data_IF_099134053674
#
_entry.id   IF_099134053674
#
_cell.length_a   1.000
_cell.length_b   1.000
_cell.length_c   1.000
_cell.angle_alpha   90.00
_cell.angle_beta   90.00
_cell.angle_gamma   90.00
#
_symmetry.space_group_name_H-M   'P 1'
#
loop_
_entity.id
_entity.type
_entity.pdbx_description
1 polymer ?
#
# COMPACT_ATOMS: atom_id res chain seq x y z
N UNK A 1 16.26 -6.39 -17.71
CA UNK A 1 16.76 -7.38 -17.05
C UNK A 1 15.39 -7.23 -16.21
N UNK A 2 14.32 -8.71 -15.86
CA UNK A 2 13.31 -8.28 -15.30
C UNK A 2 13.58 -8.63 -13.51
N UNK A 3 13.31 -7.43 -12.70
CA UNK A 3 13.31 -7.30 -11.66
C UNK A 3 13.09 -8.68 -10.90
N UNK A 4 13.75 -9.13 -9.64
CA UNK A 4 13.53 -9.99 -9.20
C UNK A 4 12.43 -9.78 -8.12
N UNK A 5 11.17 -11.07 -8.54
CA UNK A 5 10.40 -10.57 -7.83
C UNK A 5 10.99 -11.69 -6.53
N UNK A 6 11.19 -11.02 -5.51
CA UNK A 6 10.99 -11.51 -3.99
C UNK A 6 9.93 -12.58 -3.71
N UNK A 7 10.28 -13.92 -3.42
CA UNK A 7 9.93 -14.88 -3.07
C UNK A 7 8.37 -14.42 -2.10
N UNK A 8 7.16 -14.92 -2.24
CA UNK A 8 6.07 -14.36 -1.69
C UNK A 8 6.15 -15.17 -0.53
N UNK A 9 6.63 -14.85 0.75
CA UNK A 9 6.32 -15.20 1.81
C UNK A 9 5.13 -15.38 2.55
N UNK A 10 4.95 -16.19 3.68
CA UNK A 10 3.89 -16.05 4.65
C UNK A 10 3.61 -14.62 5.16
N UNK A 11 4.84 -14.36 5.54
CA UNK A 11 4.62 -12.79 7.07
C UNK A 11 4.71 -11.99 5.70
N UNK A 12 5.45 -11.51 4.96
CA UNK A 12 4.84 -10.61 3.71
C UNK A 12 3.45 -10.75 3.40
N UNK A 13 2.89 -11.88 2.86
CA UNK A 13 1.52 -11.48 2.54
C UNK A 13 0.47 -11.35 3.70
N UNK A 14 0.96 -11.68 4.75
CA UNK A 14 -0.13 -11.93 6.11
C UNK A 14 0.23 -10.12 6.38
N UNK A 15 1.52 -9.78 6.63
CA UNK A 15 1.28 -8.04 6.70
C UNK A 15 0.44 -7.12 5.85
N UNK A 16 0.65 -7.82 4.37
CA UNK A 16 -0.21 -7.09 3.78
C UNK A 16 -1.93 -7.18 3.73
N UNK A 17 -1.98 -8.65 4.26
CA UNK A 17 -3.22 -8.58 4.83
C UNK A 17 -4.20 -8.09 5.87
N UNK A 18 -3.07 -8.42 6.67
CA UNK A 18 -3.24 -7.10 7.87
C UNK A 18 -3.42 -5.35 7.83
N UNK A 19 -2.73 -5.16 6.94
CA UNK A 19 -2.84 -3.80 6.18
C UNK A 19 -4.34 -3.09 5.55
N UNK A 20 -4.43 -4.21 4.98
CA UNK A 20 -5.91 -4.34 3.38
C UNK A 20 -6.91 -4.40 4.80
N UNK A 21 -7.12 -5.06 5.15
CA UNK A 21 -8.27 -5.21 6.57
C UNK A 21 -8.22 -4.41 7.15
N UNK A 22 -7.42 -3.82 7.28
CA UNK A 22 -7.71 -2.53 8.64
C UNK A 22 -8.19 -1.40 8.03
N UNK A 23 -7.36 -1.08 7.17
CA UNK A 23 -7.30 0.54 6.21
C UNK A 23 -9.30 -0.03 5.57
N UNK A 24 -9.38 -0.78 5.28
CA UNK A 24 -10.88 -1.05 4.45
C UNK A 24 -11.79 -1.28 5.43
N UNK A 25 -11.49 -1.43 7.07
CA UNK A 25 -12.50 -2.03 7.26
C UNK A 25 -13.49 -3.52 7.64
N UNK A 26 -12.36 -4.19 6.85
CA UNK A 26 -13.39 -5.34 6.16
C UNK A 26 -13.58 -6.69 7.78
N UNK A 27 -14.78 -7.02 7.20
CA UNK A 27 -14.99 -8.08 8.38
C UNK A 27 -15.26 -9.72 7.49
N UNK A 28 -13.66 -10.28 8.04
CA UNK A 28 -13.60 -11.66 7.10
C UNK A 28 -14.34 -12.34 7.81
N UNK A 29 -14.91 -12.85 8.86
CA UNK A 29 -15.61 -13.48 9.53
C UNK A 29 -16.89 -13.82 8.84
N UNK A 30 -17.75 -12.58 8.39
CA UNK A 30 -18.87 -12.45 8.01
C UNK A 30 -18.81 -13.41 6.46
N UNK A 31 -17.37 -13.45 5.71
CA UNK A 31 -17.20 -14.20 4.57
C UNK A 31 -16.72 -15.40 4.33
N UNK A 32 -16.57 -15.86 5.75
CA UNK A 32 -15.55 -17.18 6.29
C UNK A 32 -17.12 -18.41 7.12
N UNK A 33 -17.69 -17.58 7.70
CA UNK A 33 -18.62 -18.40 8.61
C UNK A 33 -19.67 -19.39 8.00
N UNK A 34 -19.92 -18.58 6.59
CA UNK A 34 -21.06 -19.40 6.02
C UNK A 34 -20.49 -21.08 5.40
N UNK A 35 -19.20 -21.32 4.95
CA UNK A 35 -19.13 -21.94 4.57
C UNK A 35 -18.33 -23.42 5.84
N UNK A 36 -18.52 -22.80 7.09
CA UNK A 36 -18.63 -24.16 8.54
C UNK A 36 -19.94 -23.83 8.68
N UNK A 37 -20.79 -24.08 8.32
CA UNK A 37 -22.20 -24.36 9.45
C UNK A 37 -22.65 -24.88 10.34
N UNK A 38 -21.33 -25.90 10.97
CA UNK A 38 -21.42 -26.74 12.30
C UNK A 38 -20.08 -25.65 13.28
N UNK A 39 -20.26 -24.83 12.64
CA UNK A 39 -19.07 -24.32 13.59
C UNK A 39 -17.40 -25.19 13.88
N UNK A 40 -17.10 -25.89 13.10
CA UNK A 40 -16.01 -26.57 13.92
C UNK A 40 -14.55 -25.35 13.82
N UNK A 41 -14.57 -24.57 13.27
CA UNK A 41 -13.51 -24.16 13.24
C UNK A 41 -12.69 -23.89 11.96
N UNK A 42 -13.05 -24.97 10.75
CA UNK A 42 -12.12 -25.73 9.85
C UNK A 42 -13.40 -25.41 7.96
N UNK A 43 -12.32 -25.11 7.04
CA UNK A 43 -12.98 -24.60 6.00
C UNK A 43 -12.06 -25.58 4.98
N UNK A 44 -12.68 -25.90 3.67
CA UNK A 44 -12.12 -26.36 2.83
C UNK A 44 -10.97 -25.19 2.44
N UNK A 45 -9.98 -25.23 1.47
CA UNK A 45 -8.90 -24.11 0.83
C UNK A 45 -9.35 -23.82 -0.17
N UNK A 46 -10.45 -24.51 -1.03
CA UNK A 46 -11.56 -23.85 -1.68
C UNK A 46 -12.34 -22.51 -1.54
N UNK A 47 -13.03 -23.04 -0.29
CA UNK A 47 -13.43 -22.21 0.64
C UNK A 47 -13.14 -20.53 0.90
N UNK A 48 -11.74 -21.26 1.29
CA UNK A 48 -10.94 -19.57 1.98
C UNK A 48 -10.84 -18.75 0.58
N UNK A 49 -10.03 -19.38 -0.65
CA UNK A 49 -10.10 -18.30 -1.76
C UNK A 49 -11.47 -17.76 -1.65
N UNK A 50 -12.34 -18.34 -2.11
CA UNK A 50 -13.74 -17.69 -2.52
C UNK A 50 -14.31 -16.92 -1.53
N UNK A 51 -13.84 -17.33 -0.25
CA UNK A 51 -14.13 -16.17 0.57
C UNK A 51 -13.45 -14.96 1.00
N UNK A 52 -12.04 -15.02 0.51
CA UNK A 52 -11.75 -13.94 0.12
C UNK A 52 -11.94 -12.81 -0.99
N UNK A 53 -12.01 -13.50 -2.28
CA UNK A 53 -12.92 -12.79 -3.50
C UNK A 53 -14.38 -12.21 -2.86
N UNK A 54 -14.94 -12.61 -2.27
CA UNK A 54 -16.27 -12.05 -1.51
C UNK A 54 -15.87 -11.04 -0.71
N UNK A 55 -15.13 -10.94 -0.08
CA UNK A 55 -14.13 -9.94 0.51
C UNK A 55 -14.16 -8.70 0.25
N UNK A 56 -13.62 -8.65 -1.49
CA UNK A 56 -12.86 -8.31 -2.14
C UNK A 56 -11.30 -7.98 -1.98
N UNK A 57 -10.60 -9.18 -1.22
CA UNK A 57 -9.01 -9.01 -0.79
C UNK A 57 -8.62 -9.33 -1.92
N UNK A 58 -9.15 -10.07 -3.09
CA UNK A 58 -8.40 -10.48 -4.64
C UNK A 58 -8.08 -9.47 -5.53
N UNK A 59 -8.51 -8.20 -5.18
CA UNK A 59 -8.54 -6.90 -5.43
C UNK A 59 -6.65 -6.09 -5.28
N UNK A 60 -6.22 -6.53 -3.70
CA UNK A 60 -5.53 -6.08 -3.25
C UNK A 60 -4.21 -7.05 -3.18
N UNK A 61 -4.48 -8.31 -2.91
CA UNK A 61 -3.21 -9.52 -3.33
C UNK A 61 -3.61 -10.29 -4.01
N UNK A 62 -2.20 -10.61 -4.70
CA UNK A 62 -1.75 -11.65 -5.63
C UNK A 62 -2.40 -13.54 -5.18
N UNK A 63 -2.88 -13.96 -6.19
CA UNK A 63 -3.13 -14.82 -6.14
C UNK A 63 -1.99 -16.19 -5.21
N UNK A 64 -1.04 -16.01 -5.54
CA UNK A 64 0.43 -16.25 -4.92
C UNK A 64 0.38 -15.77 -3.07
N UNK A 65 0.13 -14.70 -3.16
CA UNK A 65 -0.19 -14.30 -1.69
C UNK A 65 -1.11 -14.60 -0.94
N UNK A 66 -2.08 -14.90 -1.06
CA UNK A 66 -3.57 -15.57 -0.61
C UNK A 66 -3.51 -17.13 -0.56
N UNK A 67 -2.95 -18.04 -1.84
CA UNK A 67 -1.92 -19.63 -1.45
C UNK A 67 -1.03 -19.55 -0.46
N UNK A 68 0.04 -18.91 -0.10
CA UNK A 68 0.97 -19.01 1.02
C UNK A 68 -0.11 -18.51 2.21
N UNK A 69 -0.79 -17.77 2.81
CA UNK A 69 -1.59 -17.78 3.75
C UNK A 69 -2.42 -18.95 3.99
N UNK A 70 -2.86 -19.53 2.57
CA UNK A 70 -4.28 -20.94 3.41
C UNK A 70 -3.17 -21.71 3.40
N UNK A 71 -2.37 -21.97 2.77
CA UNK A 71 -1.38 -23.14 3.11
C UNK A 71 -0.74 -22.96 4.37
N UNK A 72 -0.04 -21.81 5.11
CA UNK A 72 -0.35 -22.12 6.31
C UNK A 72 -0.36 -22.47 7.58
N UNK A 73 -2.00 -22.75 7.03
CA UNK A 73 -3.44 -22.29 8.08
C UNK A 73 -4.02 -23.79 7.45
N UNK A 74 -3.20 -24.37 6.44
CA UNK A 74 -3.92 -25.83 6.19
C UNK A 74 -3.29 -27.36 6.41
N UNK A 75 -4.17 -28.45 7.25
CA UNK A 75 -3.92 -29.45 7.80
C UNK A 75 -4.69 -30.31 7.22
N UNK A 76 -3.34 -31.49 7.04
CA UNK A 76 -4.27 -32.98 6.32
C UNK A 76 -5.15 -33.81 8.09
N UNK A 77 -6.69 -33.59 7.03
CA UNK A 77 -7.35 -34.36 7.68
C UNK A 77 -7.49 -35.60 8.05
N UNK A 78 -7.37 -36.12 6.82
CA UNK A 78 -7.55 -37.83 6.13
C UNK A 78 -6.40 -37.80 5.12
N UNK A 79 -6.21 -39.30 4.84
CA UNK A 79 -5.25 -39.50 3.78
C UNK A 79 -5.47 -38.65 2.28
N UNK A 80 -6.82 -38.60 2.38
CA UNK A 80 -7.47 -37.74 0.83
C UNK A 80 -7.64 -36.23 1.06
N UNK A 81 -7.61 -36.05 2.15
CA UNK A 81 -8.36 -34.25 2.56
C UNK A 81 -7.49 -33.28 3.81
N UNK A 82 -7.41 -32.34 3.07
CA UNK A 82 -7.25 -31.21 3.64
C UNK A 82 -7.88 -30.13 4.02
N UNK A 83 -7.71 -29.56 5.08
CA UNK A 83 -9.28 -29.01 5.77
C UNK A 83 -7.92 -27.51 6.54
N UNK A 84 -8.79 -26.23 6.18
CA UNK A 84 -7.86 -25.22 6.45
C UNK A 84 -8.66 -24.42 8.06
N UNK A 85 -7.68 -24.11 9.32
CA UNK A 85 -8.04 -23.90 10.49
C UNK A 85 -8.33 -22.54 10.55
N UNK A 86 -9.68 -21.66 9.65
CA UNK A 86 -9.93 -20.60 9.59
C UNK A 86 -10.26 -19.40 10.86
N UNK A 87 -10.15 -20.27 11.80
CA UNK A 87 -10.40 -19.55 13.24
C UNK A 87 -9.43 -19.19 13.91
N UNK A 88 -7.91 -20.05 13.14
CA UNK A 88 -6.68 -19.60 13.87
C UNK A 88 -6.23 -18.46 12.91
N UNK A 89 -6.80 -18.61 11.72
CA UNK A 89 -6.38 -17.76 10.76
C UNK A 89 -7.39 -15.86 10.90
N UNK A 90 -8.01 -16.13 11.44
CA UNK A 90 -9.11 -15.17 11.92
C UNK A 90 -8.36 -14.18 13.10
N UNK A 91 -8.25 -15.38 14.09
CA UNK A 91 -7.52 -14.83 15.38
C UNK A 91 -6.38 -13.90 15.41
N UNK A 92 -5.33 -14.59 14.08
CA UNK A 92 -4.25 -14.19 13.67
C UNK A 92 -4.60 -12.45 12.92
N UNK A 93 -5.57 -12.36 12.24
CA UNK A 93 -5.55 -11.21 11.39
C UNK A 93 -6.41 -10.34 12.34
N UNK A 94 -7.50 -10.73 13.51
CA UNK A 94 -8.04 -9.97 14.36
C UNK A 94 -7.49 -9.25 15.51
N UNK A 95 -5.83 -9.69 15.28
CA UNK A 95 -5.38 -9.09 16.60
C UNK A 95 -4.63 -7.84 16.28
N UNK A 96 -4.56 -7.45 15.19
CA UNK A 96 -4.22 -5.92 14.60
C UNK A 96 -5.51 -4.98 15.70
N UNK A 97 -6.50 -5.35 15.53
CA UNK A 97 -7.55 -4.55 15.95
C UNK A 97 -7.26 -4.56 17.50
N UNK A 98 -7.41 -5.44 18.64
CA UNK A 98 -7.21 -5.82 19.92
C UNK A 98 -7.14 -7.14 19.96
N UNK A 99 -6.16 -7.15 20.93
CA UNK A 99 -5.79 -8.35 21.51
C UNK A 99 -6.84 -8.57 22.53
N UNK A 100 -7.24 -10.25 22.22
CA UNK A 100 -8.37 -11.29 22.92
C UNK A 100 -7.81 -11.45 24.54
N UNK A 101 -9.42 -11.60 24.95
CA UNK A 101 -8.51 -12.49 26.51
C UNK A 101 -8.49 -11.13 27.22
N UNK A 102 -8.38 -9.55 27.19
CA UNK A 102 -7.81 -8.58 27.93
C UNK A 102 -8.78 -8.67 29.54
N UNK A 103 -9.50 -9.15 29.30
CA UNK A 103 -10.08 -9.08 30.63
C UNK A 103 -9.44 -10.61 31.98
N UNK A 104 -7.94 -11.24 31.00
CA UNK A 104 -7.64 -11.95 32.14
C UNK A 104 -6.00 -11.11 32.06
N UNK A 105 -6.37 -10.10 31.82
CA UNK A 105 -5.09 -9.10 32.10
C UNK A 105 -5.38 -8.08 31.46
N UNK A 106 -5.67 -7.28 33.06
CA UNK A 106 -6.19 -5.56 32.50
C UNK A 106 -5.27 -5.01 33.25
N UNK A 107 -4.13 -5.57 33.14
CA UNK A 107 -2.89 -4.02 33.06
C UNK A 107 -2.09 -3.93 32.02
N UNK A 108 -2.19 -4.76 30.91
CA UNK A 108 -1.40 -5.12 29.61
C UNK A 108 -2.32 -3.73 28.86
N UNK A 109 -1.21 -3.16 28.23
CA UNK A 109 -1.06 -1.68 27.75
C UNK A 109 -1.24 -2.21 25.95
N UNK A 110 -2.42 -2.28 25.63
CA UNK A 110 -2.66 -2.50 23.90
C UNK A 110 -2.71 -1.06 23.62
N UNK A 111 -1.90 -0.63 22.19
CA UNK A 111 -1.55 0.45 21.64
C UNK A 111 -3.00 0.30 20.87
N UNK A 112 -3.27 1.67 20.85
CA UNK A 112 -4.61 2.45 20.14
C UNK A 112 -4.26 2.12 18.70
N UNK A 113 -3.42 1.88 17.50
CA UNK A 113 -3.42 1.59 16.75
C UNK A 113 -2.18 1.27 16.79
N UNK A 114 -2.68 0.11 15.17
CA UNK A 114 -1.13 -0.44 14.67
C UNK A 114 -0.33 -0.26 14.07
N UNK A 115 0.65 1.10 14.74
CA UNK A 115 1.14 2.57 13.98
C UNK A 115 1.90 1.67 12.79
N UNK A 116 2.69 0.15 12.80
CA UNK A 116 3.05 -0.36 11.91
C UNK A 116 2.71 -0.41 10.30
N UNK A 117 1.54 -0.75 10.30
CA UNK A 117 0.69 -0.76 9.49
C UNK A 117 0.40 0.26 8.83
N UNK A 118 0.31 1.89 9.34
CA UNK A 118 -0.02 3.08 8.55
C UNK A 118 0.88 3.76 8.65
N UNK A 119 1.35 3.77 7.72
CA UNK A 119 2.27 4.97 6.45
C UNK A 119 1.42 6.39 6.79
N UNK A 120 1.64 7.08 8.42
CA UNK A 120 1.41 8.34 8.54
C UNK A 120 1.46 9.53 6.91
N UNK A 121 3.12 9.18 6.75
CA UNK A 121 3.71 10.48 6.13
C UNK A 121 3.77 9.46 4.74
N UNK A 122 3.04 9.37 4.17
CA UNK A 122 2.86 8.30 2.59
C UNK A 122 2.79 9.69 1.77
N UNK A 123 2.38 10.49 2.17
CA UNK A 123 2.22 12.13 1.37
C UNK A 123 3.13 12.69 1.53
N UNK A 124 4.14 13.14 2.50
CA UNK A 124 5.28 13.94 3.02
C UNK A 124 6.51 13.27 2.59
N UNK A 125 6.63 11.74 2.51
CA UNK A 125 7.60 11.19 1.57
C UNK A 125 7.55 9.66 1.04
N UNK A 126 8.52 9.44 0.06
CA UNK A 126 8.47 7.86 0.01
C UNK A 126 9.14 7.21 0.40
N UNK A 127 8.82 6.04 0.93
CA UNK A 127 9.08 4.98 1.53
C UNK A 127 10.26 4.16 1.16
N UNK A 128 10.00 4.40 -0.49
CA UNK A 128 10.77 3.31 -1.07
C UNK A 128 12.16 3.52 -1.18
N UNK A 129 13.08 2.56 -0.97
CA UNK A 129 14.35 2.62 -0.90
C UNK A 129 15.07 2.18 -2.63
N UNK A 130 15.45 2.86 -3.19
CA UNK A 130 15.98 2.44 -4.95
C UNK A 130 17.61 2.24 -4.86
N UNK A 131 18.18 2.27 -3.59
CA UNK A 131 20.07 1.94 -3.68
C UNK A 131 20.84 2.59 -3.67
N UNK A 132 21.93 3.28 -3.48
CA UNK A 132 22.46 4.46 -3.02
C UNK A 132 22.77 5.20 -4.28
N UNK A 133 23.12 4.43 -5.57
CA UNK A 133 23.32 4.81 -6.86
C UNK A 133 21.89 5.74 -7.69
N UNK A 134 21.01 5.09 -7.45
CA UNK A 134 20.02 5.21 -7.55
C UNK A 134 19.05 6.88 -7.15
N UNK A 135 19.28 6.43 -5.58
CA UNK A 135 18.87 7.81 -4.84
C UNK A 135 19.96 8.74 -4.99
N UNK A 136 20.83 8.80 -5.51
CA UNK A 136 21.75 10.17 -5.79
C UNK A 136 21.84 10.59 -6.69
N UNK A 137 21.03 10.08 -8.04
CA UNK A 137 20.55 10.41 -8.88
C UNK A 137 19.34 11.17 -8.78
N UNK A 138 18.33 10.36 -8.49
CA UNK A 138 17.17 10.74 -7.79
C UNK A 138 17.24 12.53 -6.78
N UNK A 139 18.40 12.95 -6.00
CA UNK A 139 18.39 13.70 -5.48
C UNK A 139 19.22 14.55 -6.18
N UNK A 140 20.01 14.63 -7.28
CA UNK A 140 20.27 15.50 -8.42
C UNK A 140 19.02 16.41 -8.99
N UNK A 141 18.55 15.25 -9.48
CA UNK A 141 17.26 15.84 -10.35
C UNK A 141 15.87 15.96 -9.92
N UNK A 142 16.04 16.01 -8.11
CA UNK A 142 14.64 16.53 -7.89
C UNK A 142 15.81 17.78 -7.64
N UNK A 143 16.73 18.54 -7.35
CA UNK A 143 17.04 19.15 -6.67
C UNK A 143 17.13 20.29 -8.18
N UNK A 144 17.70 19.73 -9.49
CA UNK A 144 17.37 20.30 -10.49
C UNK A 144 16.18 20.41 -10.65
N UNK A 145 14.64 20.06 -10.47
CA UNK A 145 13.48 20.09 -10.73
C UNK A 145 13.14 21.45 -10.01
N UNK A 146 13.53 21.27 -8.86
CA UNK A 146 12.85 22.17 -7.39
C UNK A 146 13.76 23.32 -7.73
N UNK A 147 14.96 23.54 -8.36
CA UNK A 147 15.57 25.00 -8.86
C UNK A 147 15.02 25.78 -9.73
N UNK A 148 14.23 24.72 -10.85
CA UNK A 148 13.67 25.30 -12.33
C UNK A 148 12.25 26.25 -11.47
N UNK A 149 11.72 25.17 -10.62
CA UNK A 149 10.44 25.49 -10.15
C UNK A 149 10.30 26.93 -8.95
N UNK A 150 11.70 27.04 -8.28
CA UNK A 150 11.70 28.09 -7.36
C UNK A 150 11.82 29.61 -8.35
N UNK A 151 12.60 29.31 -9.51
CA UNK A 151 13.19 30.52 -10.44
C UNK A 151 11.86 31.14 -11.05
N UNK A 152 11.27 30.19 -11.55
CA UNK A 152 10.22 30.11 -12.19
C UNK A 152 9.01 30.83 -11.92
N UNK A 153 8.90 30.33 -10.14
CA UNK A 153 7.56 30.85 -9.41
C UNK A 153 6.88 29.49 -9.35
N UNK A 154 6.98 28.49 -9.97
CA UNK A 154 5.66 27.37 -10.23
C UNK A 154 5.82 26.32 -8.85
N UNK A 155 4.24 26.59 -8.61
CA UNK A 155 4.38 25.28 -7.41
C UNK A 155 3.73 24.32 -8.38
N UNK A 156 4.05 23.42 -8.23
CA UNK A 156 3.99 22.06 -9.79
C UNK A 156 2.99 21.60 -8.62
N UNK A 157 2.45 21.12 -7.54
CA UNK A 157 1.44 20.34 -6.84
C UNK A 157 -0.21 20.83 -7.74
N UNK A 158 -0.47 22.11 -8.18
CA UNK A 158 -2.02 22.14 -8.86
C UNK A 158 -1.37 21.79 -10.03
N UNK A 159 -0.45 21.37 -10.78
CA UNK A 159 -1.07 21.23 -12.13
C UNK A 159 -1.08 19.38 -12.32
N UNK A 160 -0.52 18.79 -11.19
CA UNK A 160 -1.30 17.57 -10.80
C UNK A 160 -2.36 17.30 -10.45
N UNK A 161 -2.85 18.00 -9.59
CA UNK A 161 -4.36 18.28 -9.07
C UNK A 161 -5.44 17.98 -9.86
N UNK A 162 -4.71 19.16 -11.34
CA UNK A 162 -5.44 19.29 -12.61
C UNK A 162 -5.61 17.96 -13.52
N UNK A 163 -4.31 17.50 -13.13
CA UNK A 163 -4.45 15.84 -14.02
C UNK A 163 -5.24 14.48 -13.44
N UNK A 164 -4.85 15.05 -11.94
CA UNK A 164 -5.77 14.30 -11.34
C UNK A 164 -7.46 13.99 -11.28
N UNK A 165 -7.97 15.21 -11.53
CA UNK A 165 -9.41 15.28 -11.55
C UNK A 165 -9.76 15.13 -12.86
N UNK A 166 -9.30 14.90 -13.87
CA UNK A 166 -9.59 14.52 -15.47
C UNK A 166 -10.93 13.20 -15.02
N UNK A 167 -11.83 13.31 -15.74
CA UNK A 167 -12.39 11.98 -15.76
C UNK A 167 -12.08 10.52 -16.16
N UNK A 168 -11.35 10.57 -17.34
CA UNK A 168 -10.21 9.29 -17.34
C UNK A 168 -8.96 9.10 -16.56
N UNK A 169 -9.10 9.95 -15.50
CA UNK A 169 -7.88 9.38 -14.54
C UNK A 169 -8.46 7.95 -13.32
N UNK A 170 -7.75 7.28 -13.06
CA UNK A 170 -8.02 6.81 -11.54
C UNK A 170 -8.25 7.25 -10.52
N UNK A 171 -9.41 7.42 -9.91
CA UNK A 171 -9.63 8.32 -9.07
C UNK A 171 -8.92 8.23 -8.02
N UNK A 172 -7.56 7.86 -7.07
CA UNK A 172 -7.30 7.50 -6.36
C UNK A 172 -6.63 8.90 -6.00
N UNK A 173 -7.17 9.29 -4.57
CA UNK A 173 -6.54 10.28 -4.27
C UNK A 173 -4.98 10.47 -4.43
N UNK A 174 -4.28 11.89 -4.53
CA UNK A 174 -3.02 12.16 -4.69
C UNK A 174 -1.86 11.30 -5.36
N UNK A 175 -2.93 10.98 -6.35
CA UNK A 175 -2.04 10.49 -7.07
C UNK A 175 -2.42 10.06 -8.53
N UNK A 176 -1.58 10.03 -9.86
CA UNK A 176 -1.66 10.22 -11.29
C UNK A 176 -1.15 9.21 -12.03
N UNK A 177 -1.56 8.79 -13.20
CA UNK A 177 -1.26 7.73 -14.19
C UNK A 177 0.40 8.02 -14.49
N UNK A 178 0.98 7.26 -14.92
CA UNK A 178 2.34 7.07 -15.60
C UNK A 178 2.36 8.34 -16.66
N UNK A 179 1.00 8.14 -17.56
CA UNK A 179 1.53 9.03 -18.89
C UNK A 179 1.29 10.68 -18.21
N UNK A 180 -0.16 10.57 -17.66
CA UNK A 180 0.20 12.04 -16.89
C UNK A 180 0.93 12.37 -15.87
N UNK A 181 1.52 11.93 -15.40
CA UNK A 181 2.75 11.90 -14.35
C UNK A 181 4.15 12.81 -15.44
N UNK A 182 4.16 11.72 -16.63
CA UNK A 182 5.19 12.52 -17.55
C UNK A 182 4.58 13.43 -18.62
N UNK A 183 3.55 13.90 -18.93
CA UNK A 183 3.05 14.60 -19.70
C UNK A 183 2.90 15.84 -18.56
N UNK A 184 2.56 15.94 -17.09
CA UNK A 184 2.68 17.33 -16.71
C UNK A 184 3.68 17.62 -16.27
N UNK A 185 4.82 17.19 -16.05
CA UNK A 185 6.20 17.41 -16.28
C UNK A 185 6.71 18.34 -17.24
N UNK A 186 6.30 17.44 -18.51
CA UNK A 186 7.30 17.60 -19.34
C UNK A 186 6.60 18.80 -20.51
N UNK A 187 4.65 18.79 -20.10
CA UNK A 187 4.15 19.78 -21.28
C UNK A 187 3.36 20.77 -20.52
N UNK A 188 2.97 20.51 -19.56
CA UNK A 188 2.08 21.76 -18.50
C UNK A 188 3.23 22.21 -17.81
N UNK A 189 4.48 22.01 -17.44
CA UNK A 189 5.12 22.81 -16.50
C UNK A 189 6.50 23.20 -17.22
N UNK A 190 6.88 22.40 -18.71
CA UNK A 190 7.72 23.00 -19.25
C UNK A 190 9.43 22.45 -18.74
N UNK A 191 8.94 21.54 -17.86
CA UNK A 191 10.45 20.59 -17.14
C UNK A 191 11.40 19.67 -18.55
N UNK A 192 12.58 19.59 -18.77
CA UNK A 192 12.99 18.84 -19.65
C UNK A 192 13.51 17.85 -18.91
N UNK A 193 12.91 16.28 -19.09
CA UNK A 193 13.07 15.46 -18.47
C UNK A 193 13.61 14.41 -19.38
N UNK A 194 14.65 12.98 -19.28
CA UNK A 194 14.59 12.41 -19.75
C UNK A 194 13.82 11.19 -19.87
N UNK A 195 13.75 10.09 -20.53
CA UNK A 195 12.83 9.12 -20.34
C UNK A 195 13.52 8.41 -18.96
N UNK A 196 14.66 8.66 -18.94
CA UNK A 196 15.01 7.59 -18.02
C UNK A 196 14.91 8.07 -16.73
N UNK A 197 15.35 9.17 -16.77
CA UNK A 197 14.77 10.09 -15.09
C UNK A 197 13.65 10.30 -15.19
N UNK A 198 12.57 10.18 -15.68
CA UNK A 198 10.79 9.98 -15.39
C UNK A 198 10.80 8.34 -15.06
N UNK A 199 11.56 7.48 -15.63
CA UNK A 199 11.35 6.31 -15.31
C UNK A 199 11.57 6.29 -13.99
N UNK A 200 12.60 6.96 -13.54
CA UNK A 200 13.40 7.22 -12.24
C UNK A 200 12.41 7.60 -11.36
N UNK A 201 11.58 8.84 -11.34
CA UNK A 201 10.76 9.41 -10.59
C UNK A 201 9.59 8.42 -10.26
N UNK A 202 9.22 7.88 -11.31
CA UNK A 202 8.03 6.82 -11.82
C UNK A 202 8.53 5.92 -10.33
N UNK A 203 9.48 5.18 -10.75
CA UNK A 203 9.71 3.86 -9.78
C UNK A 203 9.88 4.84 -8.02
N UNK A 204 10.90 5.61 -7.89
CA UNK A 204 10.49 6.06 -6.57
C UNK A 204 8.96 6.64 -5.97
N UNK A 205 8.26 6.74 -6.91
CA UNK A 205 6.74 7.55 -6.15
C UNK A 205 5.89 6.92 -6.83
N UNK A 206 5.59 5.29 -7.14
CA UNK A 206 4.99 4.18 -7.78
C UNK A 206 4.16 4.05 -5.81
N UNK A 207 2.79 4.28 -6.22
CA UNK A 207 2.34 3.05 -5.11
C UNK A 207 2.36 1.99 -5.14
N UNK A 208 2.23 1.09 -3.80
CA UNK A 208 2.63 -0.33 -3.36
C UNK A 208 1.50 -1.16 -4.06
N UNK A 209 0.15 -0.78 -3.77
CA UNK A 209 -0.48 -1.67 -4.04
C UNK A 209 -1.36 -1.56 -5.62
N UNK A 210 -1.11 -0.30 -6.32
CA UNK A 210 -1.44 0.07 -7.04
C UNK A 210 0.29 0.16 -8.55
N UNK A 211 0.39 -0.55 -8.88
CA UNK A 211 1.94 -0.03 -9.93
C UNK A 211 2.10 0.79 -10.96
N UNK A 212 0.63 1.32 -11.19
CA UNK A 212 0.02 1.98 -12.21
C UNK A 212 -0.18 3.43 -11.95
N UNK A 213 0.15 3.90 -10.89
CA UNK A 213 -0.15 4.83 -9.96
C UNK A 213 1.09 5.45 -9.49
N UNK A 214 1.00 6.75 -9.62
CA UNK A 214 2.13 7.42 -8.93
C UNK A 214 2.01 8.99 -7.82
N UNK A 215 2.38 8.41 -6.63
CA UNK A 215 2.16 9.83 -6.05
C UNK A 215 2.64 10.53 -6.00
N UNK A 216 2.05 11.66 -6.59
CA UNK A 216 2.46 13.50 -6.69
C UNK A 216 2.31 14.32 -5.72
N UNK A 217 1.73 13.72 -4.50
CA UNK A 217 1.57 14.18 -3.47
C UNK A 217 3.28 14.31 -2.60
N UNK A 218 3.47 13.40 -2.53
CA UNK A 218 4.77 13.17 -1.86
C UNK A 218 5.50 13.88 -2.28
N UNK A 219 5.92 13.54 -4.34
CA UNK A 219 6.86 14.27 -5.14
C UNK A 219 6.81 15.73 -4.97
N UNK A 220 5.80 16.04 -4.49
CA UNK A 220 5.25 17.63 -5.15
C UNK A 220 5.74 18.08 -3.57
N UNK A 221 5.51 17.47 -2.02
CA UNK A 221 6.59 17.92 -1.01
C UNK A 221 8.11 17.92 -1.39
N UNK A 222 8.33 16.86 -1.72
CA UNK A 222 9.92 17.04 -2.10
C UNK A 222 10.53 17.75 -3.22
N UNK A 223 9.91 18.71 -3.99
CA UNK A 223 10.61 19.48 -4.76
C UNK A 223 9.68 20.63 -3.93
N UNK A 224 9.13 20.93 -3.57
CA UNK A 224 8.15 22.03 -3.46
C UNK A 224 7.83 22.10 -1.52
N UNK A 225 9.30 22.22 -1.23
CA UNK A 225 7.93 21.91 0.53
C UNK A 225 7.56 23.26 1.28
N UNK A 226 6.57 22.92 2.01
CA UNK A 226 5.46 23.93 2.09
C UNK A 226 6.52 24.92 3.15
N UNK A 227 5.78 26.05 2.89
CA UNK A 227 6.47 26.92 3.88
C UNK A 227 6.42 26.22 5.26
N UNK A 228 7.56 26.42 6.04
CA UNK A 228 6.74 26.59 8.01
C UNK A 228 6.25 27.78 8.06
N UNK A 229 4.99 26.81 8.60
CA UNK A 229 4.14 28.19 9.30
C UNK A 229 4.85 29.18 9.84
N UNK A 230 5.72 30.41 9.88
CA UNK A 230 5.81 31.16 10.62
C UNK A 230 5.20 31.14 12.04
N UNK A 231 5.91 30.46 12.97
CA UNK A 231 5.53 30.48 14.42
C UNK A 231 4.18 32.07 14.67
N UNK A 232 3.02 32.14 14.73
CA UNK A 232 2.61 32.98 15.53
C UNK A 232 3.32 33.46 16.52
N UNK A 233 4.17 34.34 16.80
CA UNK A 233 4.24 35.67 17.98
C UNK A 233 2.81 35.59 18.82
N UNK A 234 2.92 34.75 19.44
CA UNK A 234 2.12 35.57 21.11
C UNK A 234 2.47 35.92 22.07
#
# INVERSE_FOLDING_TARGET
>A
MPAQQAAVTYESAMFRLKKVVYKNRIRLREFLCDFDKLRKGEILPSHFTRGMAMAGVDKFLSPAELAAIGQHYTVPKTASMEVMMYTQFLADVDAIFTKNDLERSPLEQVPAEPSELLDRNRYQRSSRDLGPEKEACLAELTARIADICGKRGIMIKPFFDDAAQDDHSTKLYGHVTHTQFKQCLSVKVNIRITPDEAALLIEKYTHEDFPELVNYVAFSHTVDPPLERFETYI
#
